data_IF_408534334438
#
_entry.id   IF_408534334438
#
_cell.length_a   1.000
_cell.length_b   1.000
_cell.length_c   1.000
_cell.angle_alpha   90.00
_cell.angle_beta   90.00
_cell.angle_gamma   90.00
#
_symmetry.space_group_name_H-M   'P 1'
#
loop_
_entity.id
_entity.type
_entity.pdbx_description
1 polymer ?
#
# COMPACT_ATOMS: atom_id res chain seq x y z
N UNK A 1 -36.44 11.34 59.49
CA UNK A 1 -36.13 11.99 58.56
C UNK A 1 -34.83 11.89 57.72
N UNK A 2 -35.23 9.97 57.47
CA UNK A 2 -33.15 9.53 57.07
C UNK A 2 -33.62 8.70 55.93
N UNK A 3 -34.73 8.69 54.97
CA UNK A 3 -35.21 7.72 54.09
C UNK A 3 -35.18 8.24 53.24
N UNK A 4 -34.92 9.79 52.71
CA UNK A 4 -34.56 10.78 51.26
C UNK A 4 -33.34 10.39 50.92
N UNK A 5 -32.29 10.45 51.46
CA UNK A 5 -30.87 10.45 51.34
C UNK A 5 -30.47 9.26 50.65
N UNK A 6 -31.00 8.02 51.38
CA UNK A 6 -30.94 6.70 50.50
C UNK A 6 -30.90 6.53 49.08
N UNK A 7 -31.68 6.89 48.13
CA UNK A 7 -32.54 7.03 46.66
C UNK A 7 -31.26 8.02 46.40
N UNK A 8 -31.56 9.16 47.03
CA UNK A 8 -30.61 10.00 45.88
C UNK A 8 -28.91 9.16 46.00
N UNK A 9 -28.47 8.76 47.32
CA UNK A 9 -26.83 7.54 47.00
C UNK A 9 -27.52 6.82 46.13
N UNK A 10 -28.53 5.61 45.70
CA UNK A 10 -28.91 4.94 44.74
C UNK A 10 -28.19 5.28 43.27
N UNK A 11 -29.00 6.69 43.19
CA UNK A 11 -28.99 7.26 42.02
C UNK A 11 -27.44 7.48 41.69
N UNK A 12 -27.13 8.22 42.77
CA UNK A 12 -25.83 8.42 42.03
C UNK A 12 -24.71 7.25 42.20
N UNK A 13 -24.92 6.43 42.83
CA UNK A 13 -24.42 5.41 42.76
C UNK A 13 -24.48 4.56 41.36
N UNK A 14 -25.83 4.36 40.84
CA UNK A 14 -26.14 4.03 39.44
C UNK A 14 -25.34 4.59 38.55
N UNK A 15 -25.39 5.86 38.30
CA UNK A 15 -25.06 7.13 37.56
C UNK A 15 -23.24 6.61 37.31
N UNK A 16 -22.45 6.63 38.25
CA UNK A 16 -20.96 6.59 38.68
C UNK A 16 -20.94 4.79 38.08
N UNK A 17 -21.61 4.00 38.55
CA UNK A 17 -21.57 2.88 37.71
C UNK A 17 -21.54 2.83 35.76
N UNK A 18 -22.54 3.50 35.62
CA UNK A 18 -23.10 3.57 34.33
C UNK A 18 -21.64 4.29 33.88
N UNK A 19 -20.96 5.23 33.93
CA UNK A 19 -19.65 5.83 33.75
C UNK A 19 -18.87 5.00 33.71
N UNK A 20 -18.39 4.31 34.36
CA UNK A 20 -17.42 3.17 34.62
C UNK A 20 -17.53 2.25 33.56
N UNK A 21 -18.68 1.75 33.30
CA UNK A 21 -18.82 0.90 31.81
C UNK A 21 -19.09 1.30 30.84
N UNK A 22 -19.54 2.85 30.51
CA UNK A 22 -18.82 3.35 29.29
C UNK A 22 -17.45 3.25 28.81
N UNK A 23 -16.71 3.86 30.05
CA UNK A 23 -15.24 4.35 29.83
C UNK A 23 -14.87 2.72 29.48
N UNK A 24 -15.52 1.67 30.24
CA UNK A 24 -14.39 0.18 29.41
C UNK A 24 -15.17 -0.37 28.66
N UNK A 25 -16.01 -0.13 28.17
CA UNK A 25 -16.36 0.12 26.59
C UNK A 25 -15.91 0.65 26.02
N UNK A 26 -15.64 1.78 26.04
CA UNK A 26 -14.93 2.81 24.62
C UNK A 26 -13.39 2.51 24.90
N UNK A 27 -12.47 1.91 25.73
CA UNK A 27 -11.46 1.28 26.10
C UNK A 27 -11.59 0.08 24.82
N UNK A 28 -12.22 -0.72 25.41
CA UNK A 28 -11.94 -1.95 24.25
C UNK A 28 -12.32 -1.76 23.21
N UNK A 29 -13.30 -0.91 22.77
CA UNK A 29 -13.87 -0.60 21.76
C UNK A 29 -12.72 -0.30 21.06
N UNK A 30 -11.82 0.76 21.28
CA UNK A 30 -10.70 1.45 20.89
C UNK A 30 -9.57 0.71 20.74
N UNK A 31 -9.40 -0.16 21.29
CA UNK A 31 -8.41 -1.03 21.31
C UNK A 31 -8.39 -1.90 19.76
N UNK A 32 -9.64 -2.99 19.87
CA UNK A 32 -10.41 -3.28 18.99
C UNK A 32 -10.02 -2.69 17.61
N UNK A 33 -11.28 -1.73 17.34
CA UNK A 33 -10.57 -1.12 16.70
C UNK A 33 -9.25 -0.28 15.90
N UNK A 34 -8.13 -0.18 16.90
CA UNK A 34 -6.66 -0.07 16.42
C UNK A 34 -6.20 -1.39 15.82
N UNK A 35 -6.79 -2.66 16.44
CA UNK A 35 -6.41 -3.98 16.08
C UNK A 35 -6.63 -3.52 14.48
N UNK A 36 -7.85 -3.45 14.01
CA UNK A 36 -8.77 -3.82 13.06
C UNK A 36 -7.68 -3.20 11.77
N UNK A 37 -7.90 -1.94 12.37
CA UNK A 37 -6.87 -0.64 11.14
C UNK A 37 -5.37 -1.37 11.01
N UNK A 38 -4.29 -1.86 12.15
CA UNK A 38 -3.69 -2.02 11.72
C UNK A 38 -3.53 -3.78 10.53
N UNK A 39 -4.67 -4.36 10.82
CA UNK A 39 -4.52 -5.62 9.93
C UNK A 39 -4.94 -4.78 8.54
N UNK A 40 -5.42 -4.17 8.17
CA UNK A 40 -5.93 -3.60 6.78
C UNK A 40 -4.91 -2.48 6.31
N UNK A 41 -3.87 -2.66 7.42
CA UNK A 41 -2.62 -1.96 6.65
C UNK A 41 -1.96 -3.12 6.15
N UNK A 42 -1.43 -4.02 7.22
CA UNK A 42 -0.78 -4.98 6.66
C UNK A 42 -1.52 -5.75 5.31
N UNK A 43 -3.05 -5.81 5.58
CA UNK A 43 -3.07 -6.70 3.85
C UNK A 43 -3.11 -5.48 2.79
N UNK A 44 -2.81 -4.25 3.11
CA UNK A 44 -2.73 -3.18 1.65
C UNK A 44 -1.35 -3.39 1.83
N UNK A 45 -0.46 -3.61 2.51
CA UNK A 45 0.59 -4.08 2.00
C UNK A 45 0.90 -5.17 1.37
N UNK A 46 0.44 -6.86 1.33
CA UNK A 46 0.26 -7.71 1.04
C UNK A 46 -0.34 -7.47 -0.15
N UNK A 47 -1.47 -6.99 -0.53
CA UNK A 47 -1.85 -6.39 -1.81
C UNK A 47 -0.69 -5.74 -2.91
N UNK A 48 -0.22 -5.08 -2.21
CA UNK A 48 1.41 -4.36 -2.77
C UNK A 48 2.34 -5.34 -3.72
N UNK A 49 2.56 -6.15 -2.70
CA UNK A 49 3.67 -7.37 -3.27
C UNK A 49 2.35 -8.41 -3.89
N UNK A 50 1.47 -8.49 -4.03
CA UNK A 50 1.01 -9.42 -4.83
C UNK A 50 1.06 -8.78 -6.64
N UNK A 51 0.70 -7.39 -6.73
CA UNK A 51 1.18 -6.46 -7.81
C UNK A 51 2.52 -6.68 -8.21
N UNK A 52 3.18 -6.44 -7.28
CA UNK A 52 4.75 -6.67 -8.02
C UNK A 52 5.17 -7.74 -8.14
N UNK A 53 4.91 -8.71 -7.46
CA UNK A 53 5.12 -10.38 -8.64
C UNK A 53 4.29 -10.05 -9.55
N UNK A 54 2.75 -10.29 -9.94
CA UNK A 54 2.37 -10.16 -11.41
C UNK A 54 3.27 -9.63 -12.26
N UNK A 55 3.78 -8.38 -11.75
CA UNK A 55 4.24 -7.46 -12.62
C UNK A 55 5.56 -8.30 -13.32
N UNK A 56 6.05 -9.01 -12.11
CA UNK A 56 7.51 -9.82 -12.44
C UNK A 56 7.43 -11.04 -13.34
N UNK A 57 6.56 -12.05 -13.15
CA UNK A 57 5.61 -12.72 -13.99
C UNK A 57 5.43 -12.28 -15.59
N UNK A 58 4.92 -11.07 -15.60
CA UNK A 58 4.84 -10.22 -16.95
C UNK A 58 6.00 -10.19 -17.81
N UNK A 59 7.12 -9.43 -16.98
CA UNK A 59 8.32 -9.50 -17.42
C UNK A 59 8.91 -10.22 -18.17
N UNK A 60 8.94 -11.34 -17.39
CA UNK A 60 9.55 -12.74 -17.57
C UNK A 60 8.83 -13.31 -18.87
N UNK A 61 7.49 -12.87 -19.26
CA UNK A 61 6.68 -13.87 -20.28
C UNK A 61 7.14 -13.00 -21.35
N UNK A 62 7.17 -11.59 -21.20
CA UNK A 62 8.08 -11.13 -22.11
C UNK A 62 9.07 -10.87 -22.83
N UNK A 63 9.83 -11.27 -21.66
CA UNK A 63 11.36 -11.34 -22.14
C UNK A 63 11.59 -13.08 -23.15
N UNK A 64 10.06 -14.06 -22.20
CA UNK A 64 10.31 -14.78 -23.35
C UNK A 64 9.92 -14.84 -25.08
N UNK A 65 8.62 -13.77 -24.98
CA UNK A 65 8.39 -13.70 -26.66
C UNK A 65 9.95 -13.25 -27.13
N UNK A 66 10.71 -12.22 -26.13
CA UNK A 66 11.37 -11.56 -27.02
C UNK A 66 12.88 -12.26 -27.63
N UNK A 67 12.95 -13.46 -26.44
CA UNK A 67 14.17 -14.54 -27.07
C UNK A 67 13.99 -15.11 -28.48
N UNK A 68 13.06 -15.12 -28.81
CA UNK A 68 12.87 -15.22 -30.53
C UNK A 68 13.01 -14.79 -31.05
N UNK A 69 13.37 -13.62 -30.99
CA UNK A 69 13.97 -12.50 -31.86
C UNK A 69 15.28 -12.30 -31.65
N UNK A 70 15.71 -12.05 -30.24
CA UNK A 70 17.11 -12.11 -29.70
C UNK A 70 17.23 -12.40 -28.34
N UNK A 71 18.14 -13.59 -27.86
CA UNK A 71 18.27 -14.36 -26.48
C UNK A 71 19.24 -13.19 -25.61
N UNK A 72 19.86 -12.61 -25.90
CA UNK A 72 20.55 -11.33 -25.43
C UNK A 72 19.80 -10.53 -24.25
N UNK A 73 18.74 -9.96 -25.60
CA UNK A 73 18.18 -8.62 -24.94
C UNK A 73 17.27 -9.83 -23.85
N UNK A 74 16.52 -10.64 -24.20
CA UNK A 74 15.72 -11.42 -23.39
C UNK A 74 16.69 -11.27 -21.82
N UNK A 75 17.91 -11.98 -21.96
CA UNK A 75 18.77 -12.38 -20.64
C UNK A 75 18.62 -10.84 -20.17
N UNK A 76 18.69 -9.60 -20.72
CA UNK A 76 19.24 -8.47 -20.21
C UNK A 76 17.95 -7.79 -19.56
N UNK A 77 16.10 -8.55 -20.59
CA UNK A 77 15.48 -7.84 -19.53
C UNK A 77 15.30 -9.15 -17.92
N UNK A 78 15.71 -10.21 -17.74
CA UNK A 78 15.32 -10.92 -17.19
C UNK A 78 16.43 -10.77 -15.70
N UNK A 79 17.68 -9.73 -16.24
CA UNK A 79 18.57 -9.34 -15.12
C UNK A 79 17.99 -7.95 -14.70
N UNK A 80 17.43 -7.46 -15.47
CA UNK A 80 17.07 -6.32 -14.89
C UNK A 80 15.64 -6.25 -13.45
N UNK A 81 14.60 -7.59 -14.38
CA UNK A 81 13.65 -8.01 -13.31
C UNK A 81 14.57 -8.80 -11.91
N UNK A 82 15.33 -9.05 -11.98
CA UNK A 82 16.39 -10.53 -10.64
C UNK A 82 17.25 -9.64 -9.77
N UNK A 83 17.55 -8.21 -10.87
CA UNK A 83 18.15 -7.19 -9.86
C UNK A 83 17.45 -6.00 -9.35
N UNK A 84 16.21 -6.56 -8.72
CA UNK A 84 15.23 -5.81 -8.36
C UNK A 84 14.38 -6.33 -7.09
N UNK A 85 15.03 -7.17 -6.64
CA UNK A 85 14.45 -7.88 -5.50
C UNK A 85 14.69 -7.21 -4.05
N UNK A 86 14.98 -5.93 -4.55
CA UNK A 86 15.21 -4.22 -3.37
C UNK A 86 14.76 -3.33 -4.40
N UNK A 87 13.51 -2.95 -4.06
CA UNK A 87 12.78 -1.62 -4.07
C UNK A 87 13.37 -0.67 -5.65
N UNK A 88 12.49 -0.70 -6.37
CA UNK A 88 12.21 0.95 -6.63
C UNK A 88 12.82 0.98 -8.02
N UNK A 89 12.43 0.68 -9.21
CA UNK A 89 13.57 1.12 -10.68
C UNK A 89 11.92 0.56 -11.57
N UNK A 90 10.66 1.03 -11.39
CA UNK A 90 10.35 1.05 -12.57
C UNK A 90 10.45 1.65 -14.26
N UNK A 91 11.14 2.63 -14.12
CA UNK A 91 11.93 3.55 -14.97
C UNK A 91 12.95 2.72 -15.60
N UNK A 92 13.45 1.79 -14.91
CA UNK A 92 14.14 0.77 -15.75
C UNK A 92 13.40 -0.12 -16.37
N UNK A 93 12.78 -0.71 -16.06
CA UNK A 93 11.62 -1.83 -16.91
C UNK A 93 11.02 -1.44 -18.39
N UNK A 94 10.54 0.12 -18.32
CA UNK A 94 9.91 0.56 -18.70
C UNK A 94 10.82 1.27 -20.15
N UNK A 95 11.77 1.33 -19.56
CA UNK A 95 12.78 2.03 -20.64
C UNK A 95 13.67 0.81 -21.30
N UNK A 96 13.77 -0.67 -20.46
CA UNK A 96 14.69 -1.65 -21.06
C UNK A 96 13.53 -2.08 -22.32
N UNK A 97 12.32 -2.64 -21.92
CA UNK A 97 11.23 -2.86 -23.01
C UNK A 97 10.90 -1.56 -24.45
N UNK A 98 11.43 -0.79 -23.60
CA UNK A 98 11.19 0.22 -24.90
C UNK A 98 11.98 -0.19 -25.79
N UNK A 99 13.82 0.31 -25.08
CA UNK A 99 14.86 -0.06 -26.27
C UNK A 99 14.63 -1.17 -27.00
N UNK A 100 13.95 -2.17 -26.75
CA UNK A 100 13.75 -3.83 -27.04
C UNK A 100 13.16 -3.37 -27.97
N UNK A 101 11.97 -2.81 -28.41
CA UNK A 101 10.68 -2.96 -28.84
C UNK A 101 11.21 -1.84 -30.07
N UNK A 102 12.03 -0.78 -29.40
CA UNK A 102 12.92 0.30 -31.08
C UNK A 102 13.59 -0.78 -32.12
N UNK A 103 14.17 -1.57 -31.13
CA UNK A 103 15.56 -2.54 -31.82
C UNK A 103 14.90 -3.62 -32.94
N UNK A 104 13.72 -3.90 -32.27
CA UNK A 104 12.96 -4.88 -32.97
C UNK A 104 11.46 -4.65 -33.86
N UNK A 105 11.63 -4.03 -34.83
CA UNK A 105 9.66 -3.52 -34.95
C UNK A 105 8.69 -4.59 -35.47
N UNK A 106 9.24 -5.71 -35.38
CA UNK A 106 8.43 -6.79 -36.01
C UNK A 106 7.69 -7.28 -34.87
N UNK A 107 8.59 -7.12 -33.20
CA UNK A 107 7.99 -7.41 -31.92
C UNK A 107 6.80 -6.34 -31.63
N UNK A 108 6.36 -5.39 -32.36
CA UNK A 108 5.32 -4.35 -32.18
C UNK A 108 4.17 -4.76 -32.76
N UNK A 109 4.57 -5.62 -33.65
CA UNK A 109 3.16 -6.64 -34.80
C UNK A 109 2.76 -7.68 -34.20
N UNK A 110 3.57 -8.35 -32.94
CA UNK A 110 3.70 -9.91 -32.24
C UNK A 110 2.13 -9.38 -31.47
N UNK A 111 0.89 -10.35 -31.37
CA UNK A 111 0.06 -9.93 -30.63
C UNK A 111 -0.01 -10.53 -28.88
N UNK A 112 0.63 -11.52 -29.07
CA UNK A 112 1.24 -11.86 -27.68
C UNK A 112 2.14 -10.53 -26.74
N UNK A 113 3.04 -10.09 -27.67
CA UNK A 113 3.58 -9.17 -27.01
C UNK A 113 2.69 -7.49 -26.60
N UNK A 114 1.58 -7.27 -27.84
CA UNK A 114 1.03 -6.03 -27.66
C UNK A 114 0.14 -6.69 -25.90
N UNK A 115 -0.38 -7.95 -25.98
CA UNK A 115 -1.74 -8.80 -24.83
C UNK A 115 -0.22 -8.16 -23.57
N UNK A 116 0.86 -8.70 -23.65
CA UNK A 116 1.36 -8.59 -22.43
C UNK A 116 1.68 -6.99 -21.97
N UNK A 117 2.54 -6.45 -23.28
CA UNK A 117 2.33 -5.14 -22.61
C UNK A 117 1.04 -4.32 -22.23
N UNK A 118 -0.17 -4.49 -22.52
CA UNK A 118 -0.84 -3.98 -21.97
C UNK A 118 -1.49 -4.26 -20.76
N UNK A 119 -1.27 -5.70 -20.23
CA UNK A 119 -1.47 -6.45 -19.21
C UNK A 119 -0.49 -5.67 -18.12
N UNK A 120 0.91 -5.22 -18.73
CA UNK A 120 1.74 -4.90 -17.86
C UNK A 120 1.49 -3.02 -17.36
N UNK A 121 1.06 -2.71 -18.82
CA UNK A 121 0.64 -1.33 -17.88
C UNK A 121 -0.80 -1.10 -17.20
N UNK A 122 -1.79 -1.69 -16.99
CA UNK A 122 -2.93 -2.01 -16.20
C UNK A 122 -2.52 -2.65 -14.20
N UNK A 123 -1.27 -3.33 -14.63
CA UNK A 123 -0.76 -3.51 -13.84
C UNK A 123 0.30 -2.92 -13.02
N UNK A 124 0.92 -1.55 -13.86
CA UNK A 124 1.43 -0.93 -12.92
C UNK A 124 0.64 0.34 -12.29
N UNK A 125 -0.67 0.39 -13.28
CA UNK A 125 -1.75 1.60 -12.80
C UNK A 125 -2.41 1.05 -11.46
N UNK A 126 -2.54 -0.37 -11.44
CA UNK A 126 -2.68 -1.32 -9.68
C UNK A 126 -2.01 -1.14 -8.71
N UNK A 127 -0.54 -1.06 -9.43
CA UNK A 127 0.62 -0.88 -8.02
C UNK A 127 0.56 0.55 -7.42
N UNK A 128 0.51 1.49 -8.42
CA UNK A 128 0.01 2.70 -7.99
C UNK A 128 -1.12 3.11 -7.13
N UNK A 129 -2.37 2.46 -7.62
CA UNK A 129 -3.33 2.58 -6.92
C UNK A 129 -3.34 2.15 -5.31
N UNK A 130 -2.97 0.59 -5.42
CA UNK A 130 -2.88 -0.34 -3.84
C UNK A 130 -1.63 0.46 -2.85
N UNK A 131 -0.76 0.89 -3.35
CA UNK A 131 0.39 1.99 -2.89
C UNK A 131 -0.25 3.03 -2.57
N UNK A 132 -1.38 3.93 -3.03
CA UNK A 132 -2.13 5.15 -2.43
C UNK A 132 -2.91 5.05 -1.34
N UNK A 133 -3.69 3.38 -1.97
CA UNK A 133 -4.43 2.85 -0.78
C UNK A 133 -3.40 2.28 0.69
N UNK A 134 -2.58 1.71 0.65
CA UNK A 134 -1.67 1.80 1.66
C UNK A 134 -1.04 3.01 2.50
N UNK A 135 -1.12 3.88 1.98
CA UNK A 135 -0.51 4.87 2.55
C UNK A 135 -2.06 5.49 2.97
N UNK A 136 -3.26 5.51 2.33
CA UNK A 136 -4.29 6.18 3.21
C UNK A 136 -4.81 5.12 4.23
N UNK A 137 -4.36 4.21 4.34
CA UNK A 137 -4.64 3.05 5.82
C UNK A 137 -3.48 3.48 6.91
N UNK A 138 -2.64 3.58 6.37
CA UNK A 138 -1.41 4.33 7.48
C UNK A 138 -1.73 5.47 7.87
N UNK A 139 -2.39 6.39 6.88
CA UNK A 139 -2.91 7.52 7.39
C UNK A 139 -4.09 7.77 8.56
N UNK A 140 -5.57 6.98 8.08
CA UNK A 140 -6.03 6.79 9.37
C UNK A 140 -5.38 6.37 10.69
N UNK A 141 -4.88 4.62 10.62
CA UNK A 141 -4.19 4.95 11.85
C UNK A 141 -3.41 5.31 12.18
N UNK A 142 -2.53 6.03 12.00
CA UNK A 142 -1.86 7.11 12.59
C UNK A 142 -2.02 8.15 13.29
N UNK A 143 -3.65 8.34 12.44
CA UNK A 143 -3.93 9.61 13.00
C UNK A 143 -5.53 8.83 14.44
N UNK A 144 -5.79 7.58 14.01
CA UNK A 144 -6.42 6.83 15.02
C UNK A 144 -5.98 6.31 16.40
N UNK A 145 -4.69 6.45 16.18
CA UNK A 145 -4.28 6.12 17.65
C UNK A 145 -2.90 7.31 18.09
N UNK A 146 -3.32 8.49 17.32
CA UNK A 146 -2.76 9.41 18.04
C UNK A 146 -3.83 10.82 18.74
N UNK A 147 -5.35 9.99 18.16
CA UNK A 147 -6.09 11.16 18.62
C UNK A 147 -7.19 11.39 19.56
N UNK A 148 -7.66 12.35 20.76
CA UNK A 148 -8.24 12.13 21.99
C UNK A 148 -9.60 11.76 21.54
N UNK A 149 -10.08 10.78 22.48
CA UNK A 149 -9.57 10.25 23.76
C UNK A 149 -8.65 9.05 23.36
N UNK A 150 -8.65 8.26 22.08
CA UNK A 150 -8.41 7.22 21.66
C UNK A 150 -6.86 6.92 22.07
N UNK A 151 -6.11 7.79 22.27
CA UNK A 151 -4.71 7.56 22.70
C UNK A 151 -4.58 7.33 24.31
N UNK A 152 -5.50 8.00 25.01
CA UNK A 152 -5.27 7.49 26.29
C UNK A 152 -6.14 6.17 26.61
N UNK A 153 -6.76 5.97 26.00
CA UNK A 153 -7.87 4.55 26.40
C UNK A 153 -6.47 3.28 25.59
N UNK A 154 -6.04 3.70 24.42
CA UNK A 154 -4.97 2.55 24.07
C UNK A 154 -3.65 2.96 25.03
N UNK A 155 -3.29 3.79 25.69
CA UNK A 155 -2.45 3.66 26.57
C UNK A 155 -2.74 3.00 28.18
N UNK A 156 -4.06 3.20 28.40
CA UNK A 156 -4.65 2.75 29.82
C UNK A 156 -4.68 0.72 29.14
N UNK A 157 -5.09 -0.01 28.24
CA UNK A 157 -4.66 -1.27 27.64
C UNK A 157 -3.20 -1.43 27.58
N UNK A 158 -2.64 -0.63 27.45
CA UNK A 158 -1.16 -1.19 27.42
C UNK A 158 -0.86 -1.50 25.97
N UNK A 159 -1.49 -1.06 25.00
CA UNK A 159 -1.94 -1.82 23.42
C UNK A 159 -0.55 -0.98 22.65
N UNK A 160 0.47 -0.92 22.30
CA UNK A 160 1.76 -1.35 21.82
C UNK A 160 1.32 -0.60 19.94
N UNK A 161 1.33 0.72 19.87
CA UNK A 161 1.34 1.42 18.99
C UNK A 161 2.44 1.04 17.69
N UNK A 162 2.08 0.61 16.85
CA UNK A 162 2.91 0.44 15.81
C UNK A 162 3.01 1.68 15.01
N UNK A 163 3.71 1.64 14.25
CA UNK A 163 4.85 2.90 13.63
C UNK A 163 4.94 2.43 12.22
N UNK A 164 3.85 3.00 11.70
CA UNK A 164 4.03 3.10 10.15
C UNK A 164 4.48 4.31 9.17
N UNK A 165 4.92 3.84 8.66
CA UNK A 165 5.62 5.29 7.07
C UNK A 165 4.89 5.54 6.50
N UNK A 166 4.61 6.07 5.66
CA UNK A 166 4.25 6.56 4.13
C UNK A 166 4.90 5.49 2.77
N UNK A 167 4.89 5.36 2.19
CA UNK A 167 5.62 4.88 0.92
C UNK A 167 6.40 6.37 0.09
N UNK A 168 6.70 6.77 0.08
CA UNK A 168 7.30 7.66 -0.93
C UNK A 168 7.62 7.40 -1.92
N UNK A 169 7.32 8.32 -3.14
CA UNK A 169 7.90 8.03 -4.28
C UNK A 169 8.21 8.92 -4.73
N UNK A 170 9.91 8.15 -5.29
CA UNK A 170 11.18 9.27 -6.01
C UNK A 170 11.14 9.31 -7.16
N UNK A 171 9.90 10.85 -7.09
CA UNK A 171 9.88 11.62 -8.37
C UNK A 171 10.80 12.73 -8.43
N UNK A 172 11.42 12.70 -9.54
CA UNK A 172 12.07 13.81 -9.52
C UNK A 172 11.25 14.98 -9.97
N UNK A 173 11.79 16.19 -8.97
CA UNK A 173 11.01 17.33 -8.39
C UNK A 173 10.78 18.05 -10.18
N UNK A 174 11.29 18.02 -10.59
CA UNK A 174 11.01 18.57 -12.31
C UNK A 174 10.79 17.26 -13.13
N UNK A 175 9.36 17.71 -13.62
CA UNK A 175 8.53 17.05 -15.26
C UNK A 175 9.79 17.54 -16.30
N UNK A 176 9.67 16.52 -16.76
CA UNK A 176 11.06 16.65 -17.98
C UNK A 176 10.53 17.48 -18.80
N UNK A 177 11.08 18.58 -18.92
CA UNK A 177 11.19 19.66 -19.85
C UNK A 177 11.86 19.76 -21.18
N UNK A 178 11.47 19.44 -22.11
CA UNK A 178 11.19 18.92 -23.54
C UNK A 178 11.24 17.49 -24.04
N UNK A 179 9.85 17.20 -23.65
CA UNK A 179 9.00 15.84 -23.89
C UNK A 179 9.20 16.04 -25.35
N UNK A 180 9.10 16.69 -26.13
CA UNK A 180 9.30 16.46 -27.50
C UNK A 180 10.38 17.21 -28.63
N UNK A 181 11.48 17.86 -28.10
CA UNK A 181 12.58 18.36 -28.39
C UNK A 181 12.63 19.25 -29.40
N UNK A 182 12.97 20.78 -29.24
CA UNK A 182 13.18 21.59 -30.06
C UNK A 182 13.63 21.12 -31.62
N UNK A 183 12.51 21.02 -32.46
CA UNK A 183 13.17 21.29 -33.72
C UNK A 183 14.18 21.71 -33.96
#
# INVERSE_FOLDING_TARGET
MQKSNWKVTLIVAAGVIAVILMCVIGVYSSQNKAISMEEQVKTAQSDIKVQEKRRADLVYNLADCVKQYDAHEADTLKAVVDGRGKSGDIENVATAIAAVSEAYPELKSNENYKQLMNELSITENMIAEYRSNFNKQVKQYNRYVRKFPTSIFLNVTGYEKQSYSYLEYDVSEDAPQNLFGDK
#
